data_IF_888678106440
#
_entry.id   IF_888678106440
#
_cell.length_a   1.000
_cell.length_b   1.000
_cell.length_c   1.000
_cell.angle_alpha   90.00
_cell.angle_beta   90.00
_cell.angle_gamma   90.00
#
_symmetry.space_group_name_H-M   'P 1'
#
loop_
_entity.id
_entity.type
_entity.pdbx_description
1 polymer ?
#
# COMPACT_ATOMS: atom_id res chain seq x y z
N UNK A 1 9.30 19.23 -17.55
CA UNK A 1 8.52 19.12 -16.18
C UNK A 1 7.60 18.39 -15.81
N UNK A 2 6.19 18.18 -16.61
CA UNK A 2 5.15 17.61 -16.58
C UNK A 2 5.81 15.99 -16.84
N UNK A 3 6.47 15.12 -17.34
CA UNK A 3 6.86 13.97 -17.25
C UNK A 3 7.68 13.14 -16.12
N UNK A 4 8.13 14.34 -15.62
CA UNK A 4 8.78 13.81 -14.03
C UNK A 4 8.24 13.44 -13.57
N UNK A 5 6.93 14.21 -13.22
CA UNK A 5 5.75 13.99 -12.28
C UNK A 5 5.03 12.67 -12.48
N UNK A 6 4.58 12.59 -13.77
CA UNK A 6 4.21 10.77 -13.96
C UNK A 6 5.04 10.36 -13.70
N UNK A 7 6.34 10.11 -13.17
CA UNK A 7 7.13 9.05 -13.64
C UNK A 7 7.37 8.74 -11.81
N UNK A 8 7.66 9.89 -10.85
CA UNK A 8 7.55 9.63 -9.51
C UNK A 8 5.98 9.42 -9.10
N UNK A 9 4.74 9.52 -9.73
CA UNK A 9 3.61 9.07 -9.33
C UNK A 9 3.53 7.62 -9.34
N UNK A 10 4.14 7.16 -10.95
CA UNK A 10 3.94 5.84 -11.13
C UNK A 10 4.60 5.23 -10.34
N UNK A 11 6.49 5.25 -9.87
CA UNK A 11 7.27 5.05 -9.26
C UNK A 11 6.45 4.53 -7.60
N UNK A 12 5.94 5.80 -6.88
CA UNK A 12 5.44 5.56 -5.73
C UNK A 12 4.23 4.59 -5.46
N UNK A 13 3.39 4.95 -7.02
CA UNK A 13 1.85 3.81 -6.92
C UNK A 13 2.94 2.64 -7.09
N UNK A 14 3.51 2.27 -8.25
CA UNK A 14 4.40 1.11 -8.30
C UNK A 14 4.91 0.35 -6.78
N UNK A 15 6.12 1.24 -6.22
CA UNK A 15 6.49 0.53 -4.81
C UNK A 15 5.44 0.25 -3.67
N UNK A 16 4.47 1.42 -3.54
CA UNK A 16 3.35 1.21 -2.56
C UNK A 16 2.30 -0.47 -3.30
N UNK A 17 2.19 -0.81 -4.66
CA UNK A 17 1.45 -2.07 -4.71
C UNK A 17 1.86 -2.90 -4.64
N UNK A 18 3.29 -3.12 -4.97
CA UNK A 18 4.60 -4.40 -5.07
C UNK A 18 4.17 -4.37 -3.05
N UNK A 19 4.38 -3.64 -2.40
CA UNK A 19 4.69 -3.66 -1.20
C UNK A 19 3.56 -4.34 -0.83
N UNK A 20 1.87 -3.83 -1.17
CA UNK A 20 0.72 -4.41 -0.70
C UNK A 20 0.77 -6.00 -1.04
N UNK A 21 1.15 -5.98 -2.06
CA UNK A 21 0.96 -7.26 -2.80
C UNK A 21 1.96 -8.45 -2.17
N UNK A 22 3.03 -7.95 -1.55
CA UNK A 22 3.95 -8.91 -1.35
C UNK A 22 3.19 -9.42 0.73
N UNK A 23 2.45 -7.90 1.12
CA UNK A 23 2.00 -8.33 2.06
C UNK A 23 0.61 -9.41 1.95
N UNK A 24 -0.29 -8.99 0.97
CA UNK A 24 -0.93 -10.41 1.07
C UNK A 24 -0.70 -11.36 0.45
N UNK A 25 0.57 -11.52 -0.02
CA UNK A 25 1.42 -13.07 -0.16
C UNK A 25 1.61 -13.46 0.82
N UNK A 26 2.35 -12.85 1.63
CA UNK A 26 2.57 -13.33 2.99
C UNK A 26 1.41 -13.67 3.86
N UNK A 27 0.39 -13.08 3.72
CA UNK A 27 -0.91 -14.15 4.22
C UNK A 27 -1.63 -14.97 3.77
N UNK A 28 -1.37 -14.95 2.41
CA UNK A 28 -1.86 -16.01 1.74
C UNK A 28 -0.60 -17.23 1.56
N UNK A 29 0.46 -17.52 1.97
CA UNK A 29 1.56 -18.18 2.81
C UNK A 29 1.03 -18.88 3.82
N UNK A 30 0.80 -17.53 4.68
CA UNK A 30 0.53 -17.97 6.23
C UNK A 30 -0.62 -18.85 6.28
N UNK A 31 -1.70 -18.64 5.52
CA UNK A 31 -2.81 -19.21 5.49
C UNK A 31 -2.79 -21.01 4.97
N UNK A 32 -1.79 -20.59 3.61
CA UNK A 32 -1.61 -22.08 3.55
C UNK A 32 -0.70 -23.33 3.86
N UNK A 33 -0.04 -22.79 4.67
CA UNK A 33 1.37 -23.31 5.46
C UNK A 33 0.65 -24.36 6.50
N UNK A 34 -0.86 -24.08 7.04
CA UNK A 34 -1.38 -25.54 7.59
C UNK A 34 -1.32 -25.07 8.91
N UNK A 35 -0.73 -24.06 9.30
CA UNK A 35 -0.80 -23.52 10.32
C UNK A 35 -2.36 -22.75 10.79
N UNK A 36 -3.13 -23.28 10.82
CA UNK A 36 -4.29 -22.65 10.55
C UNK A 36 -4.80 -21.50 12.11
N UNK A 37 -3.84 -20.52 11.00
CA UNK A 37 -4.59 -19.33 11.90
C UNK A 37 -5.90 -18.30 11.77
N UNK A 38 -6.02 -18.47 9.98
CA UNK A 38 -7.11 -18.17 10.11
C UNK A 38 -8.47 -19.08 10.16
N UNK A 39 -8.13 -20.72 10.43
CA UNK A 39 -9.07 -21.49 10.42
C UNK A 39 -9.47 -21.71 12.18
N UNK A 40 -8.74 -21.40 12.75
CA UNK A 40 -8.64 -21.10 14.59
C UNK A 40 -8.74 -19.89 14.79
N UNK A 41 -8.45 -18.76 14.21
CA UNK A 41 -9.21 -17.59 14.37
C UNK A 41 -10.44 -17.30 14.12
N UNK A 42 -10.66 -17.85 12.95
CA UNK A 42 -11.88 -17.95 12.69
C UNK A 42 -13.29 -18.32 13.63
N UNK A 43 -12.49 -19.24 14.31
CA UNK A 43 -13.12 -20.04 15.36
C UNK A 43 -13.27 -19.58 16.61
N UNK A 44 -12.29 -18.78 16.96
CA UNK A 44 -11.99 -18.47 18.58
C UNK A 44 -12.48 -16.82 18.20
N UNK A 45 -12.13 -16.54 16.86
CA UNK A 45 -12.15 -14.62 16.58
C UNK A 45 -13.10 -14.36 15.63
N UNK A 46 -13.81 -15.33 14.78
CA UNK A 46 -14.96 -14.83 14.28
C UNK A 46 -14.93 -13.87 13.25
N UNK A 47 -15.14 -12.56 13.63
CA UNK A 47 -15.27 -11.25 12.93
C UNK A 47 -14.00 -11.01 12.46
N UNK A 48 -12.90 -11.24 13.53
CA UNK A 48 -11.54 -10.02 13.69
C UNK A 48 -10.70 -11.12 11.87
N UNK A 49 -11.01 -12.35 12.24
CA UNK A 49 -9.95 -12.88 11.00
C UNK A 49 -10.36 -12.80 10.00
N UNK A 50 -11.91 -12.67 9.85
CA UNK A 50 -12.13 -12.18 8.50
C UNK A 50 -12.62 -10.90 8.34
N UNK A 51 -12.04 -10.02 9.22
CA UNK A 51 -11.95 -8.37 8.93
C UNK A 51 -10.49 -8.41 8.24
N UNK A 52 -9.43 -8.83 9.32
CA UNK A 52 -8.17 -9.50 8.16
C UNK A 52 -8.06 -9.56 7.09
N UNK A 53 -8.87 -10.46 6.83
CA UNK A 53 -8.47 -11.62 5.32
C UNK A 53 -9.36 -10.07 4.24
N UNK A 54 -10.08 -9.41 4.64
CA UNK A 54 -10.86 -8.71 3.69
C UNK A 54 -9.63 -7.07 3.58
N UNK A 55 -9.35 -6.89 5.06
CA UNK A 55 -8.60 -5.37 4.71
C UNK A 55 -7.22 -6.13 4.03
N UNK A 56 -6.52 -7.70 4.10
CA UNK A 56 -5.32 -8.12 3.52
C UNK A 56 -5.12 -8.04 2.09
N UNK A 57 -6.68 -8.51 1.91
CA UNK A 57 -7.45 -7.94 -0.06
C UNK A 57 -6.65 -6.62 -0.25
N UNK A 58 -7.47 -6.20 0.49
CA UNK A 58 -7.72 -4.70 -0.30
C UNK A 58 -6.27 -3.64 0.29
N UNK A 59 -4.96 -4.55 0.70
CA UNK A 59 -3.92 -3.99 1.00
C UNK A 59 -3.59 -3.31 0.12
N UNK A 60 -3.34 -4.29 -1.09
CA UNK A 60 -2.35 -3.80 -2.38
C UNK A 60 -2.94 -2.21 -2.98
N UNK A 61 -4.48 -2.34 -3.22
CA UNK A 61 -5.13 -0.84 -3.30
C UNK A 61 -4.66 -0.03 -2.08
N UNK A 62 -4.93 -0.24 -0.93
CA UNK A 62 -4.46 0.72 0.17
C UNK A 62 -2.76 0.98 -0.23
N UNK A 63 -1.91 0.46 -0.46
CA UNK A 63 -1.11 0.52 -0.84
C UNK A 63 -0.45 1.54 -1.76
N UNK A 64 -1.12 1.02 -2.71
CA UNK A 64 -1.32 2.00 -3.95
C UNK A 64 -1.57 3.31 -3.60
N UNK A 65 -2.58 3.12 -3.16
CA UNK A 65 -3.53 4.68 -2.48
C UNK A 65 -2.30 5.54 -1.81
N UNK A 66 -1.66 4.77 -0.33
CA UNK A 66 -0.82 5.45 0.16
C UNK A 66 0.41 5.67 -0.49
N UNK A 67 1.47 4.78 -1.24
CA UNK A 67 2.86 4.80 -1.90
C UNK A 67 2.63 5.86 -3.17
N UNK A 68 1.04 6.59 -3.89
CA UNK A 68 0.93 7.89 -4.44
C UNK A 68 1.40 9.30 -3.05
N UNK A 69 0.61 8.71 -2.11
CA UNK A 69 0.49 10.29 -0.90
C UNK A 69 1.69 10.49 -0.70
N UNK A 70 2.49 9.57 -0.92
CA UNK A 70 3.90 9.19 0.13
C UNK A 70 4.74 9.97 -0.78
N UNK A 71 4.87 9.82 -1.94
CA UNK A 71 5.59 10.61 -2.92
C UNK A 71 4.86 11.77 -3.31
N UNK A 72 4.21 12.09 -2.96
CA UNK A 72 3.63 13.58 -2.89
C UNK A 72 3.55 14.56 -1.92
N UNK A 73 4.03 13.78 -0.72
CA UNK A 73 4.92 14.50 0.29
C UNK A 73 6.27 14.31 0.53
N UNK A 74 6.46 13.54 0.03
CA UNK A 74 8.40 13.20 0.31
C UNK A 74 8.53 14.54 -1.14
N UNK A 75 8.18 14.32 -2.04
CA UNK A 75 8.45 15.19 -3.40
C UNK A 75 7.55 16.69 -3.46
N UNK A 76 7.18 16.97 -2.71
CA UNK A 76 6.40 18.35 -3.64
C UNK A 76 6.96 19.45 -4.26
N UNK A 77 7.80 19.66 -4.42
CA UNK A 77 8.88 20.35 -5.74
C UNK A 77 8.50 19.48 -6.72
N UNK A 78 8.39 18.34 -6.69
CA UNK A 78 8.53 17.34 -8.21
C UNK A 78 7.49 17.54 -8.74
N UNK A 79 6.71 16.73 -7.49
CA UNK A 79 5.13 16.35 -7.79
C UNK A 79 4.09 17.39 -7.38
N UNK A 80 3.52 17.81 -6.28
CA UNK A 80 3.21 19.30 -6.02
C UNK A 80 2.90 20.21 -6.76
N UNK A 81 4.11 20.74 -7.14
CA UNK A 81 4.19 22.14 -8.07
C UNK A 81 4.41 23.03 -7.19
N UNK A 82 4.79 23.21 -6.22
CA UNK A 82 5.55 23.97 -5.54
C UNK A 82 6.67 24.95 -6.26
N UNK A 83 6.27 25.71 -6.82
CA UNK A 83 7.08 26.72 -7.31
C UNK A 83 7.58 27.45 -5.98
N UNK A 84 8.68 27.37 -6.01
CA UNK A 84 9.37 27.98 -4.85
C UNK A 84 9.06 29.58 -5.06
N UNK A 85 8.03 30.06 -4.02
CA UNK A 85 8.30 31.93 -4.13
C UNK A 85 8.81 31.73 -3.03
N UNK A 86 10.07 31.78 -2.64
CA UNK A 86 11.05 32.59 -1.83
C UNK A 86 12.38 32.25 -2.19
N UNK A 87 12.20 33.70 -3.40
CA UNK A 87 13.65 34.32 -3.31
C UNK A 87 13.58 35.37 -3.51
N UNK A 88 13.23 36.38 -2.43
CA UNK A 88 13.99 37.86 -2.89
C UNK A 88 13.55 38.73 -1.51
#
# INVERSE_FOLDING_TARGET
>A
MKSMKWIYYGFGAFIGFVCGTVIEFIFYLLEQSGNRVISNMVRDYGILGRFIAEMVTNLPYMGLALGIVMVYWLFPEVVGGATKSSER
#
